data_IF_550081217810
#
_entry.id   IF_550081217810
#
_cell.length_a   1.000
_cell.length_b   1.000
_cell.length_c   1.000
_cell.angle_alpha   90.00
_cell.angle_beta   90.00
_cell.angle_gamma   90.00
#
_symmetry.space_group_name_H-M   'P 1'
#
loop_
_entity.id
_entity.type
_entity.pdbx_description
1 polymer ?
#
# COMPACT_ATOMS: atom_id res chain seq x y z
N UNK A 1 -5.95 -12.00 21.72
CA UNK A 1 -6.98 -12.21 20.85
C UNK A 1 -7.31 -13.35 20.95
N UNK A 2 -8.15 -13.77 20.52
CA UNK A 2 -8.83 -15.54 20.20
C UNK A 2 -7.72 -15.76 19.03
N UNK A 3 -7.39 -17.16 19.23
CA UNK A 3 -6.51 -17.97 17.73
C UNK A 3 -7.14 -17.46 16.49
N UNK A 4 -6.74 -17.18 15.67
CA UNK A 4 -6.85 -16.71 14.49
C UNK A 4 -7.88 -17.09 13.62
N UNK A 5 -8.99 -15.79 13.38
CA UNK A 5 -9.60 -16.03 13.11
C UNK A 5 -9.77 -16.10 11.03
N UNK A 6 -10.12 -17.42 11.33
CA UNK A 6 -10.27 -17.87 9.32
C UNK A 6 -10.77 -16.41 8.11
N UNK A 7 -10.38 -16.00 7.77
CA UNK A 7 -10.56 -15.03 6.67
C UNK A 7 -11.36 -15.26 5.28
N UNK A 8 -11.74 -16.79 5.18
CA UNK A 8 -12.70 -17.03 4.43
C UNK A 8 -13.75 -16.47 4.27
N UNK A 9 -14.93 -15.89 5.62
CA UNK A 9 -15.92 -14.90 5.26
C UNK A 9 -15.78 -13.37 4.99
N UNK A 10 -14.65 -13.08 4.98
CA UNK A 10 -14.25 -11.96 4.24
C UNK A 10 -14.31 -12.30 2.26
N UNK A 11 -15.45 -12.20 2.09
CA UNK A 11 -15.71 -12.70 0.69
C UNK A 11 -17.34 -12.06 0.29
N UNK A 12 -17.85 -12.07 -0.62
CA UNK A 12 -19.13 -11.71 -1.36
C UNK A 12 -20.03 -12.81 -1.70
N UNK A 13 -20.86 -13.07 -1.06
CA UNK A 13 -21.77 -13.89 -1.09
C UNK A 13 -21.56 -14.62 -2.67
N UNK A 14 -21.77 -13.69 -4.02
CA UNK A 14 -22.12 -14.45 -5.18
C UNK A 14 -20.80 -15.26 -5.51
N UNK A 15 -19.65 -15.17 -4.49
CA UNK A 15 -18.56 -16.18 -4.85
C UNK A 15 -18.96 -17.68 -4.64
N UNK A 16 -20.02 -17.59 -3.30
CA UNK A 16 -20.32 -18.83 -2.74
C UNK A 16 -21.36 -19.69 -3.28
N UNK A 17 -22.11 -18.82 -4.31
CA UNK A 17 -23.33 -19.38 -5.15
C UNK A 17 -22.94 -19.40 -6.43
N UNK A 18 -21.72 -18.54 -7.14
CA UNK A 18 -21.14 -19.63 -8.35
C UNK A 18 -20.48 -20.83 -7.79
N UNK A 19 -19.59 -20.64 -7.05
CA UNK A 19 -18.92 -22.13 -6.63
C UNK A 19 -20.17 -23.24 -6.86
N UNK A 20 -21.32 -22.83 -5.39
CA UNK A 20 -22.31 -23.77 -5.58
C UNK A 20 -22.95 -23.75 -7.18
N UNK A 21 -23.18 -23.55 -7.92
CA UNK A 21 -23.74 -23.64 -9.21
C UNK A 21 -22.84 -24.20 -10.02
N UNK A 22 -21.42 -23.94 -10.00
CA UNK A 22 -20.06 -24.89 -10.63
C UNK A 22 -20.23 -26.16 -10.49
N UNK A 23 -20.45 -26.40 -8.80
CA UNK A 23 -20.19 -28.01 -8.47
C UNK A 23 -21.68 -28.80 -8.97
N UNK A 24 -22.46 -28.44 -9.09
CA UNK A 24 -23.58 -29.28 -9.82
C UNK A 24 -23.51 -29.08 -11.02
N UNK A 25 -22.66 -28.21 -12.11
CA UNK A 25 -22.74 -28.98 -13.18
C UNK A 25 -21.38 -29.32 -13.89
N UNK A 26 -20.20 -29.78 -12.79
CA UNK A 26 -19.42 -29.67 -13.00
C UNK A 26 -18.19 -28.63 -13.24
N UNK A 27 -17.97 -27.65 -13.64
CA UNK A 27 -17.61 -26.71 -13.90
C UNK A 27 -16.65 -26.10 -12.59
N UNK A 28 -16.85 -26.19 -12.10
CA UNK A 28 -15.60 -26.01 -10.53
C UNK A 28 -14.69 -26.64 -10.84
N UNK A 29 -14.00 -27.69 -11.48
CA UNK A 29 -12.83 -28.07 -11.47
C UNK A 29 -11.77 -27.87 -12.74
N UNK A 30 -12.62 -26.78 -13.25
CA UNK A 30 -11.98 -26.45 -14.43
C UNK A 30 -11.15 -26.49 -14.33
N UNK A 31 -9.61 -25.93 -14.65
CA UNK A 31 -8.72 -25.23 -15.13
C UNK A 31 -9.21 -23.37 -15.35
N UNK A 32 -8.81 -22.65 -14.70
CA UNK A 32 -8.59 -21.36 -14.84
C UNK A 32 -7.41 -20.43 -14.81
N UNK A 33 -7.34 -19.23 -15.34
CA UNK A 33 -6.59 -18.06 -15.20
C UNK A 33 -7.38 -16.84 -15.03
N UNK A 34 -7.20 -16.76 -13.56
CA UNK A 34 -7.47 -15.04 -13.50
C UNK A 34 -6.50 -13.89 -13.05
N UNK A 35 -6.99 -12.99 -13.78
CA UNK A 35 -5.98 -11.55 -13.71
C UNK A 35 -6.80 -10.63 -12.48
N UNK A 36 -5.70 -10.14 -11.60
CA UNK A 36 -5.97 -8.78 -11.04
C UNK A 36 -5.55 -7.42 -11.32
N UNK A 37 -5.72 -6.42 -11.88
CA UNK A 37 -5.45 -5.56 -12.41
C UNK A 37 -6.28 -4.50 -12.44
N UNK A 38 -5.55 -3.15 -12.63
CA UNK A 38 -6.03 -1.70 -12.78
C UNK A 38 -6.71 -1.49 -13.93
N UNK A 39 -8.20 -1.15 -14.50
CA UNK A 39 -7.96 -0.63 -16.33
C UNK A 39 -8.07 0.55 -16.86
N UNK A 40 -7.53 1.27 -15.54
CA UNK A 40 -6.93 2.77 -15.64
C UNK A 40 -6.63 3.48 -14.38
N UNK A 41 -5.32 4.41 -14.43
CA UNK A 41 -5.46 5.10 -13.01
C UNK A 41 -6.23 6.04 -12.74
N UNK A 42 -5.96 6.57 -11.67
CA UNK A 42 -6.88 7.50 -11.59
C UNK A 42 -6.19 8.81 -11.76
N UNK A 43 -7.03 10.16 -12.23
CA UNK A 43 -6.31 10.98 -12.90
C UNK A 43 -4.92 11.69 -12.42
N UNK A 44 -4.97 11.69 -11.03
CA UNK A 44 -4.39 12.28 -10.32
C UNK A 44 -2.78 11.58 -9.92
N UNK A 45 -2.95 9.71 -10.70
CA UNK A 45 -1.68 8.82 -10.39
C UNK A 45 -1.00 8.99 -11.99
N UNK A 46 0.24 9.18 -12.42
CA UNK A 46 0.68 8.82 -13.46
C UNK A 46 1.40 7.29 -13.55
N UNK A 47 1.16 6.53 -12.00
CA UNK A 47 1.82 5.06 -11.88
C UNK A 47 0.69 4.69 -10.70
N UNK A 48 0.75 3.61 -10.29
CA UNK A 48 0.53 3.31 -9.11
C UNK A 48 1.54 2.40 -7.92
N UNK A 49 0.96 2.29 -7.22
CA UNK A 49 2.52 1.48 -6.14
C UNK A 49 1.74 0.06 -5.94
N UNK A 50 2.46 -0.90 -6.17
CA UNK A 50 1.93 -1.91 -5.15
C UNK A 50 2.38 -2.26 -3.93
N UNK A 51 1.31 -2.14 -3.31
CA UNK A 51 1.33 -2.63 -1.82
C UNK A 51 0.21 -4.20 -1.21
N UNK A 52 0.21 -4.33 -0.27
CA UNK A 52 -0.43 -5.94 0.39
C UNK A 52 -0.68 -7.47 -0.43
N UNK A 53 0.78 -7.18 -0.85
CA UNK A 53 0.86 -9.11 -1.47
C UNK A 53 1.27 -9.32 0.08
N UNK A 54 2.04 -9.43 0.70
CA UNK A 54 2.19 -9.13 1.67
C UNK A 54 1.21 -9.76 3.10
N UNK A 55 0.15 -9.19 2.86
CA UNK A 55 -0.87 -9.10 3.86
C UNK A 55 -2.20 -10.24 3.00
N UNK A 56 -1.94 -10.59 1.75
CA UNK A 56 -2.86 -11.51 1.43
C UNK A 56 -2.08 -12.74 1.64
N UNK A 57 -0.89 -12.93 1.18
CA UNK A 57 -0.02 -14.10 1.79
C UNK A 57 -0.75 -14.71 3.13
N UNK A 58 -0.44 -13.44 3.95
CA UNK A 58 -1.09 -13.80 6.01
C UNK A 58 -2.42 -14.12 5.79
N UNK A 59 -2.90 -13.75 4.73
CA UNK A 59 -4.27 -13.41 4.80
C UNK A 59 -5.22 -15.27 4.46
N UNK A 60 -4.40 -15.64 3.34
CA UNK A 60 -4.04 -16.95 2.42
C UNK A 60 -4.24 -18.02 3.44
N UNK A 61 -2.96 -17.88 4.52
CA UNK A 61 -2.24 -18.69 5.11
C UNK A 61 -3.64 -19.19 6.28
N UNK A 62 -4.75 -18.43 6.24
CA UNK A 62 -6.08 -18.46 7.31
C UNK A 62 -6.98 -18.42 6.67
N UNK A 63 -7.00 -18.87 5.21
CA UNK A 63 -7.82 -18.78 4.44
C UNK A 63 -8.70 -20.16 4.48
N UNK A 64 -9.49 -20.52 5.38
CA UNK A 64 -10.43 -22.11 5.28
C UNK A 64 -11.81 -21.88 5.96
N UNK A 65 -12.62 -22.77 5.48
CA UNK A 65 -13.79 -23.04 6.04
C UNK A 65 -13.85 -23.48 7.40
N UNK A 66 -14.79 -23.33 8.23
CA UNK A 66 -14.67 -24.18 9.68
C UNK A 66 -15.85 -24.29 9.68
N UNK A 67 -16.05 -25.46 10.25
CA UNK A 67 -17.40 -26.25 10.80
C UNK A 67 -18.66 -25.19 11.05
N UNK A 68 -18.29 -24.63 11.90
CA UNK A 68 -19.53 -23.15 12.52
C UNK A 68 -19.56 -22.28 11.17
N UNK A 69 -18.98 -21.77 10.56
CA UNK A 69 -18.96 -21.20 9.02
C UNK A 69 -20.01 -22.00 8.14
N UNK A 70 -19.46 -23.15 7.96
CA UNK A 70 -19.80 -24.08 6.72
C UNK A 70 -21.99 -24.34 7.26
N UNK A 71 -21.75 -24.35 9.08
CA UNK A 71 -23.04 -24.87 9.07
C UNK A 71 -24.06 -23.56 9.35
N UNK A 72 -23.57 -22.59 9.36
CA UNK A 72 -24.02 -21.29 8.78
C UNK A 72 -24.35 -20.62 7.82
N UNK A 73 -23.86 -21.23 6.70
CA UNK A 73 -23.79 -20.81 5.01
C UNK A 73 -25.09 -21.13 4.84
N UNK A 74 -24.65 -23.01 5.86
CA UNK A 74 -26.08 -24.01 5.01
C UNK A 74 -27.44 -23.42 5.27
N UNK A 75 -27.59 -23.26 6.73
CA UNK A 75 -28.75 -22.64 7.48
C UNK A 75 -29.55 -21.56 6.83
N UNK A 76 -28.53 -20.79 6.58
CA UNK A 76 -28.81 -19.12 5.66
C UNK A 76 -29.07 -19.99 4.16
N UNK A 77 -29.36 -20.59 3.84
CA UNK A 77 -29.36 -21.16 2.53
C UNK A 77 -28.54 -20.34 1.22
N UNK A 78 -27.25 -20.28 1.84
CA UNK A 78 -26.45 -19.69 0.55
C UNK A 78 -25.48 -20.70 -0.27
N UNK A 79 -25.16 -22.10 0.38
CA UNK A 79 -24.86 -23.07 -0.05
C UNK A 79 -25.64 -24.27 -0.14
N UNK A 80 -25.80 -24.94 -0.52
CA UNK A 80 -25.94 -26.44 -0.68
C UNK A 80 -25.03 -27.25 0.08
N UNK A 81 -25.58 -28.42 0.44
CA UNK A 81 -25.10 -30.03 1.24
C UNK A 81 -23.74 -30.03 0.38
N UNK A 82 -23.76 -30.48 -1.04
CA UNK A 82 -22.55 -30.57 -2.35
C UNK A 82 -21.19 -29.66 -1.63
N UNK A 83 -21.99 -28.42 -1.71
CA UNK A 83 -20.82 -27.30 -1.85
C UNK A 83 -20.13 -27.22 -0.30
N UNK A 84 -20.73 -27.57 1.16
CA UNK A 84 -20.73 -28.09 2.36
C UNK A 84 -19.31 -28.65 2.43
N UNK A 85 -20.08 -30.06 1.72
CA UNK A 85 -18.83 -31.36 1.93
C UNK A 85 -17.63 -30.85 1.47
N UNK A 86 -17.58 -29.97 -0.02
CA UNK A 86 -16.42 -29.47 -0.76
C UNK A 86 -16.03 -28.54 0.06
N UNK A 87 -16.16 -27.72 0.65
CA UNK A 87 -15.57 -26.18 1.56
C UNK A 87 -14.80 -27.23 2.90
N UNK A 88 -15.43 -28.49 3.68
CA UNK A 88 -14.57 -28.82 4.41
C UNK A 88 -13.61 -29.32 4.40
N UNK A 89 -13.54 -29.66 3.49
CA UNK A 89 -11.39 -30.19 2.91
C UNK A 89 -11.17 -28.68 1.94
N UNK A 90 -11.68 -28.02 1.46
CA UNK A 90 -11.28 -27.59 0.35
C UNK A 90 -9.92 -26.07 1.32
N UNK A 91 -8.62 -26.44 0.45
CA UNK A 91 -7.56 -25.50 0.54
C UNK A 91 -7.70 -25.00 -0.33
N UNK A 92 -6.87 -23.93 -0.97
CA UNK A 92 -6.39 -23.18 -1.94
C UNK A 92 -4.87 -24.19 -2.43
N UNK A 93 -5.03 -24.41 -3.35
CA UNK A 93 -4.05 -25.61 -4.23
C UNK A 93 -3.24 -25.21 -5.46
N UNK A 94 -3.99 -23.93 -6.17
CA UNK A 94 -3.06 -23.16 -7.23
C UNK A 94 -2.10 -22.40 -7.14
N UNK A 95 -1.58 -21.87 -8.09
CA UNK A 95 -0.08 -21.12 -8.10
C UNK A 95 -1.12 -19.84 -8.19
N UNK A 96 0.10 -18.63 -7.44
CA UNK A 96 0.09 -17.46 -7.29
C UNK A 96 0.73 -16.28 -7.80
N UNK A 97 0.88 -16.13 -9.09
CA UNK A 97 2.08 -14.83 -9.98
C UNK A 97 1.39 -13.37 -9.24
N UNK A 98 3.00 -12.84 -9.25
CA UNK A 98 2.55 -11.15 -8.96
C UNK A 98 3.55 -10.26 -9.11
N UNK A 99 3.01 -9.18 -9.36
CA UNK A 99 4.43 -7.86 -9.25
C UNK A 99 4.84 -8.52 -7.93
N UNK A 100 6.15 -8.02 -7.88
CA UNK A 100 6.69 -7.89 -6.21
C UNK A 100 6.04 -6.67 -5.59
N UNK A 101 6.04 -7.10 -4.44
CA UNK A 101 5.60 -5.63 -3.49
C UNK A 101 6.47 -4.63 -3.55
N UNK A 102 6.04 -3.40 -3.77
CA UNK A 102 6.95 -1.94 -4.19
C UNK A 102 7.27 -1.70 -5.68
N UNK A 103 6.86 -2.20 -6.51
CA UNK A 103 6.88 -2.25 -7.88
C UNK A 103 6.04 -0.96 -7.82
N UNK A 104 5.71 -0.39 -9.37
CA UNK A 104 5.05 0.97 -10.14
C UNK A 104 4.59 -0.18 -11.40
N UNK A 105 3.27 0.25 -11.26
CA UNK A 105 2.19 -0.57 -11.63
C UNK A 105 1.39 0.62 -12.30
N UNK A 106 0.89 0.04 -14.40
CA UNK A 106 -0.10 1.20 -15.19
C UNK A 106 -1.19 -0.03 -15.26
N UNK A 107 -1.88 0.68 -16.41
CA UNK A 107 -3.09 0.37 -16.53
C UNK A 107 -2.83 -1.23 -17.34
N UNK A 108 -3.64 -1.87 -16.91
CA UNK A 108 -3.46 -3.55 -17.47
C UNK A 108 -2.43 -4.03 -16.97
N UNK A 109 -1.46 -3.63 -16.37
CA UNK A 109 -0.87 -4.47 -15.42
C UNK A 109 -1.19 -5.75 -14.55
N UNK A 110 -1.05 -7.32 -14.78
CA UNK A 110 -1.21 -8.29 -14.35
C UNK A 110 -0.70 -8.11 -12.70
N UNK A 111 -1.37 -7.37 -11.57
CA UNK A 111 -0.72 -7.00 -10.17
C UNK A 111 -0.78 -8.68 -9.70
N UNK A 112 -1.50 -9.23 -10.16
CA UNK A 112 -1.81 -11.10 -9.35
C UNK A 112 -2.06 -11.55 -10.80
N UNK A 113 -1.55 -12.89 -11.23
CA UNK A 113 -2.45 -13.65 -11.42
C UNK A 113 -2.57 -14.92 -10.99
N UNK A 114 -3.59 -15.75 -10.68
CA UNK A 114 -4.05 -16.69 -10.18
C UNK A 114 -4.43 -17.81 -10.71
N UNK A 115 -3.78 -19.11 -10.74
CA UNK A 115 -3.76 -20.38 -11.90
C UNK A 115 -4.59 -21.05 -10.46
N UNK A 116 -5.42 -22.10 -10.59
CA UNK A 116 -6.23 -23.44 -10.25
C UNK A 116 -7.09 -23.65 -11.44
N UNK A 117 -8.34 -24.00 -10.31
CA UNK A 117 -9.77 -24.83 -10.27
C UNK A 117 -10.10 -23.27 -10.18
N UNK A 118 -11.79 -23.43 -11.09
CA UNK A 118 -12.40 -22.55 -11.11
C UNK A 118 -12.91 -22.04 -9.39
N UNK A 119 -13.18 -22.72 -8.82
CA UNK A 119 -13.11 -23.20 -7.50
C UNK A 119 -12.23 -22.21 -6.80
N UNK A 120 -10.79 -22.08 -6.97
CA UNK A 120 -9.60 -21.84 -6.32
C UNK A 120 -9.45 -20.87 -6.77
N UNK A 121 -9.91 -19.87 -7.84
CA UNK A 121 -10.01 -18.41 -7.90
C UNK A 121 -10.83 -18.11 -7.62
N UNK A 122 -12.55 -18.32 -8.00
CA UNK A 122 -13.77 -17.54 -8.04
C UNK A 122 -13.59 -17.40 -6.33
N UNK A 123 -13.03 -18.14 -4.84
CA UNK A 123 -13.06 -17.95 -3.99
C UNK A 123 -12.38 -16.72 -2.90
N UNK A 124 -11.17 -16.42 -4.23
CA UNK A 124 -10.04 -15.34 -3.92
C UNK A 124 -10.52 -13.99 -4.03
N UNK A 125 -11.51 -13.53 -5.05
CA UNK A 125 -11.88 -12.48 -5.74
C UNK A 125 -11.43 -11.36 -4.91
N UNK A 126 -13.06 -11.09 -3.64
CA UNK A 126 -13.12 -10.26 -2.71
C UNK A 126 -12.05 -10.22 -1.72
N UNK A 127 -11.60 -10.99 -1.29
CA UNK A 127 -10.15 -10.85 -0.24
C UNK A 127 -8.73 -10.32 -1.02
N UNK A 128 -8.57 -10.55 -2.18
CA UNK A 128 -7.27 -10.44 -3.24
C UNK A 128 -8.08 -8.55 -3.48
N UNK A 129 -9.05 -8.12 -4.34
CA UNK A 129 -9.77 -7.26 -4.35
C UNK A 129 -9.90 -5.97 -2.78
N UNK A 130 -10.02 -6.48 -2.31
CA UNK A 130 -10.08 -5.85 -1.01
C UNK A 130 -8.64 -4.73 -0.32
N UNK A 131 -8.12 -5.99 -0.21
CA UNK A 131 -6.56 -6.00 0.37
C UNK A 131 -5.61 -5.06 -0.63
N UNK A 132 -5.50 -5.37 -2.16
CA UNK A 132 -5.24 -4.54 -2.95
C UNK A 132 -5.22 -3.30 -3.13
N UNK A 133 -7.14 -3.28 -3.70
CA UNK A 133 -7.82 -1.76 -3.76
C UNK A 133 -7.07 -0.71 -2.64
N UNK A 134 -7.03 -1.61 -1.32
CA UNK A 134 -6.76 -0.21 0.12
C UNK A 134 -5.26 -0.02 -0.17
N UNK A 135 -4.61 -0.95 0.04
CA UNK A 135 -2.94 -0.74 0.05
C UNK A 135 -2.34 -0.11 -1.01
N UNK A 136 -2.69 -0.46 -2.53
CA UNK A 136 -2.15 0.15 -3.80
C UNK A 136 -2.71 1.61 -3.36
N UNK A 137 -3.78 2.04 -2.95
CA UNK A 137 -4.50 3.44 -2.82
C UNK A 137 -3.78 3.93 -2.25
N UNK A 138 -3.39 3.82 -0.57
CA UNK A 138 -2.34 4.57 -0.10
C UNK A 138 -1.10 4.20 -0.30
N UNK A 139 -0.07 3.09 -0.93
CA UNK A 139 0.92 3.20 -0.99
C UNK A 139 1.49 4.42 -2.12
N UNK A 140 0.36 4.54 -3.17
CA UNK A 140 0.55 5.26 -4.12
C UNK A 140 0.40 6.69 -3.55
N UNK A 141 -0.30 7.33 -2.70
CA UNK A 141 -0.39 8.32 -2.11
C UNK A 141 0.68 8.84 -1.03
N UNK A 142 1.22 7.27 -0.28
CA UNK A 142 2.64 7.92 0.29
C UNK A 142 4.09 8.40 -0.76
N UNK A 143 3.88 7.83 -2.10
CA UNK A 143 4.78 7.62 -3.04
C UNK A 143 5.31 9.24 -3.37
N UNK A 144 3.36 9.85 -3.77
CA UNK A 144 3.51 10.85 -4.15
C UNK A 144 3.89 12.36 -3.08
N UNK A 145 3.87 11.80 -2.01
CA UNK A 145 4.17 12.36 -0.84
C UNK A 145 5.41 12.53 -0.46
N UNK A 146 6.15 11.57 -0.48
CA UNK A 146 7.78 11.35 -0.55
C UNK A 146 8.44 11.90 -1.78
N UNK A 147 7.82 12.23 -2.78
CA UNK A 147 8.27 12.92 -4.10
C UNK A 147 8.18 14.36 -3.71
N UNK A 148 6.92 14.65 -3.50
CA UNK A 148 6.87 16.27 -2.79
C UNK A 148 7.78 16.49 -1.94
N UNK A 149 7.97 15.68 -1.12
CA UNK A 149 8.99 16.11 0.20
C UNK A 149 10.62 15.91 0.25
N UNK A 150 10.72 16.01 -1.38
CA UNK A 150 12.19 16.22 -1.66
C UNK A 150 13.24 15.69 -1.11
N UNK A 151 13.18 14.76 -0.16
CA UNK A 151 14.03 13.66 0.35
C UNK A 151 13.90 13.61 1.94
N UNK A 152 12.64 14.80 2.41
CA UNK A 152 12.59 15.30 3.41
C UNK A 152 11.53 14.05 4.15
N UNK A 153 11.67 13.74 5.78
CA UNK A 153 11.03 12.32 6.05
C UNK A 153 9.40 12.85 6.04
N UNK A 154 9.01 11.52 5.95
CA UNK A 154 7.34 11.66 6.03
C UNK A 154 6.98 11.08 6.91
N UNK A 155 6.00 10.95 8.00
CA UNK A 155 5.46 10.14 9.00
C UNK A 155 4.45 10.22 9.25
N UNK A 156 3.88 8.87 9.49
CA UNK A 156 2.37 8.35 9.03
C UNK A 156 1.57 8.65 10.27
N UNK A 157 0.99 9.49 10.73
CA UNK A 157 0.05 10.16 12.02
C UNK A 157 -1.66 9.85 11.65
N UNK A 158 -1.89 8.74 10.91
CA UNK A 158 -3.00 8.35 10.53
C UNK A 158 -3.96 7.80 11.37
N UNK A 159 -3.70 6.97 12.41
CA UNK A 159 -3.92 6.20 13.04
C UNK A 159 -5.13 6.30 13.60
N UNK A 160 -5.65 7.76 13.45
CA UNK A 160 -6.77 8.38 14.78
C UNK A 160 -8.20 8.42 13.56
N UNK A 161 -7.70 8.61 12.02
CA UNK A 161 -7.96 8.97 11.19
C UNK A 161 -8.97 8.17 10.22
N UNK A 162 -9.16 6.49 10.01
CA UNK A 162 -9.06 5.36 9.50
C UNK A 162 -10.27 4.81 10.71
N UNK A 163 -10.76 3.39 9.88
CA UNK A 163 -10.82 2.31 10.71
C UNK A 163 -9.76 1.52 11.44
N UNK A 164 -9.86 1.27 12.94
CA UNK A 164 -8.76 0.88 13.68
C UNK A 164 -7.90 -0.40 13.25
N UNK A 165 -8.19 -1.01 12.62
CA UNK A 165 -7.67 -2.51 11.72
C UNK A 165 -7.03 -1.36 10.19
N UNK A 166 -7.99 -0.56 9.87
CA UNK A 166 -7.53 -0.19 8.03
C UNK A 166 -6.23 0.90 8.47
N UNK A 167 -6.49 1.50 9.35
CA UNK A 167 -4.98 2.33 9.69
C UNK A 167 -3.61 1.65 10.31
N UNK A 168 -3.73 0.16 10.59
CA UNK A 168 -2.82 -0.77 10.62
C UNK A 168 -2.29 -1.02 9.42
N UNK A 169 -3.04 -1.82 8.38
CA UNK A 169 -2.42 -1.64 6.85
C UNK A 169 -1.85 -0.65 6.27
N UNK A 170 -3.01 0.67 6.09
CA UNK A 170 -2.32 1.63 5.82
C UNK A 170 -0.97 2.31 5.86
N UNK A 171 -0.62 1.98 7.55
CA UNK A 171 1.00 2.30 8.09
C UNK A 171 2.17 1.31 7.44
N UNK A 172 1.57 0.11 6.82
CA UNK A 172 2.36 -0.77 6.31
C UNK A 172 2.97 -0.02 4.92
N UNK A 173 1.43 0.23 3.97
CA UNK A 173 1.55 0.38 2.74
C UNK A 173 2.24 1.92 2.58
N UNK A 174 1.85 2.59 3.49
CA UNK A 174 2.67 3.91 3.90
C UNK A 174 4.61 3.84 3.98
N UNK A 175 5.10 2.71 4.73
CA UNK A 175 5.91 2.42 4.49
C UNK A 175 6.60 2.21 3.41
N UNK A 176 5.96 1.40 2.27
CA UNK A 176 6.24 0.82 1.08
C UNK A 176 6.21 2.17 0.06
N UNK A 177 5.24 3.27 0.38
CA UNK A 177 5.60 4.73 -0.71
C UNK A 177 6.42 5.22 0.42
N UNK A 178 7.41 5.18 0.91
CA UNK A 178 8.70 5.43 1.40
C UNK A 178 8.26 6.50 2.83
N UNK A 179 7.52 6.34 3.07
CA UNK A 179 7.45 6.88 4.74
C UNK A 179 8.21 6.21 5.75
N UNK A 180 8.62 7.00 6.78
CA UNK A 180 9.41 6.42 7.82
C UNK A 180 9.70 5.74 9.05
N UNK A 181 8.10 6.37 9.60
CA UNK A 181 7.53 5.48 10.78
C UNK A 181 5.94 5.88 10.66
N UNK A 182 5.73 5.01 11.98
CA UNK A 182 4.01 5.29 12.19
C UNK A 182 3.54 5.67 13.69
N UNK A 183 2.80 6.44 13.97
CA UNK A 183 2.10 6.31 15.17
C UNK A 183 1.19 5.51 16.15
N UNK A 184 1.06 4.42 14.93
CA UNK A 184 0.54 3.17 15.02
C UNK A 184 1.17 2.06 16.00
N UNK A 185 0.89 1.85 16.95
CA UNK A 185 1.43 0.63 17.61
C UNK A 185 1.57 -0.45 17.27
N UNK A 186 0.31 -1.00 16.75
CA UNK A 186 -0.07 -2.21 16.50
C UNK A 186 0.39 -2.49 14.98
N UNK A 187 0.66 -1.61 13.95
CA UNK A 187 1.35 -1.92 12.78
C UNK A 187 2.97 -1.80 13.42
N UNK A 188 3.93 -1.10 14.08
CA UNK A 188 4.80 -0.98 14.24
C UNK A 188 5.57 -1.97 15.38
N UNK A 189 4.50 -2.95 15.52
CA UNK A 189 4.98 -4.07 16.56
C UNK A 189 4.37 -5.40 15.52
N UNK A 190 3.67 -5.57 14.51
CA UNK A 190 3.57 -7.02 14.23
C UNK A 190 4.80 -6.41 12.56
N UNK A 191 5.13 -5.07 11.69
CA UNK A 191 5.60 -5.36 11.08
C UNK A 191 7.27 -4.67 11.16
N UNK A 192 7.53 -4.46 12.65
CA UNK A 192 8.81 -3.93 13.10
C UNK A 192 9.08 -2.58 12.41
N UNK A 193 7.80 -1.51 12.21
CA UNK A 193 7.85 -0.17 11.76
C UNK A 193 8.60 0.96 12.41
N UNK A 194 9.13 1.25 13.06
CA UNK A 194 9.65 2.69 14.07
C UNK A 194 8.37 2.95 14.05
N UNK A 195 8.33 3.58 15.86
CA UNK A 195 7.56 3.94 15.97
C UNK A 195 7.77 5.39 16.14
N UNK A 196 6.88 6.72 16.47
CA UNK A 196 7.03 8.20 16.34
C UNK A 196 5.84 8.64 16.94
N UNK A 197 5.76 9.32 17.91
CA UNK A 197 4.57 10.02 18.03
C UNK A 197 6.02 10.95 19.61
N UNK A 198 4.93 12.07 20.13
CA UNK A 198 5.60 13.10 21.18
C UNK A 198 4.83 13.11 22.22
N UNK A 199 3.53 14.37 21.80
CA UNK A 199 2.83 14.74 23.40
C UNK A 199 1.58 15.38 21.80
N UNK A 200 0.28 15.54 22.74
CA UNK A 200 -0.59 16.35 21.77
C UNK A 200 -1.25 17.69 23.01
N UNK A 201 -1.78 18.33 22.39
CA UNK A 201 -2.25 19.25 22.87
C UNK A 201 -2.75 19.25 24.34
N UNK A 202 -3.33 18.26 24.74
CA UNK A 202 -3.60 17.98 25.59
C UNK A 202 -2.75 17.76 26.72
N UNK A 203 -1.86 17.33 26.50
CA UNK A 203 -0.82 17.20 27.32
C UNK A 203 -0.36 18.38 27.96
N UNK A 204 0.14 19.58 26.81
CA UNK A 204 0.07 20.82 27.27
C UNK A 204 -0.97 21.66 28.64
N UNK A 205 -1.86 21.41 27.87
CA UNK A 205 -3.37 21.79 28.56
C UNK A 205 -3.51 21.26 29.97
N UNK A 206 -3.15 19.83 29.90
CA UNK A 206 -3.28 19.54 31.31
C UNK A 206 -2.22 20.03 32.54
N UNK A 207 -1.51 20.58 32.31
CA UNK A 207 -0.12 21.45 33.14
C UNK A 207 -0.57 22.79 33.29
N UNK A 208 -0.14 23.26 34.42
CA UNK A 208 -0.55 24.52 34.89
C UNK A 208 -0.02 25.79 34.00
N UNK A 209 1.53 25.44 33.50
CA UNK A 209 2.15 26.01 32.26
C UNK A 209 2.72 24.99 31.37
N UNK A 210 2.67 25.73 30.21
CA UNK A 210 3.54 25.15 28.60
C UNK A 210 4.82 24.57 29.29
N UNK A 211 5.51 25.81 29.66
CA UNK A 211 7.14 24.96 30.25
C UNK A 211 7.01 24.30 31.12
N UNK A 212 6.11 23.54 32.05
CA UNK A 212 5.73 22.57 33.10
C UNK A 212 5.62 21.43 32.66
N UNK A 213 4.75 21.99 31.10
CA UNK A 213 4.75 20.67 30.14
C UNK A 213 6.03 20.06 29.08
N UNK A 214 6.53 20.91 28.84
CA UNK A 214 7.81 20.71 28.07
C UNK A 214 9.15 19.98 29.01
N UNK A 215 8.84 20.70 30.36
CA UNK A 215 10.28 20.08 31.13
C UNK A 215 9.74 18.54 31.76
N UNK A 216 8.39 17.95 31.54
CA UNK A 216 7.70 17.38 31.72
C UNK A 216 7.93 16.20 30.87
N UNK A 217 7.72 16.43 29.62
CA UNK A 217 8.42 15.16 28.48
C UNK A 217 9.72 15.42 28.55
N UNK A 218 10.46 16.80 28.20
CA UNK A 218 11.54 16.50 28.48
C UNK A 218 12.62 15.34 29.33
N UNK A 219 12.05 15.46 30.34
CA UNK A 219 12.72 14.51 31.56
C UNK A 219 12.33 12.99 31.03
N UNK A 220 11.25 12.52 30.23
CA UNK A 220 10.85 11.53 29.59
C UNK A 220 11.71 11.02 28.69
N UNK A 221 11.27 11.93 27.28
CA UNK A 221 11.81 11.78 26.34
C UNK A 221 13.39 11.89 25.53
N UNK A 222 13.91 12.62 26.96
CA UNK A 222 15.42 13.41 26.89
C UNK A 222 15.21 14.94 25.89
N UNK A 223 16.36 15.71 26.30
CA UNK A 223 16.25 16.82 25.17
C UNK A 223 15.93 17.18 23.75
N UNK A 224 16.64 16.19 23.12
CA UNK A 224 16.34 15.62 21.53
C UNK A 224 14.96 15.59 21.45
N UNK A 225 13.97 15.60 22.12
CA UNK A 225 12.55 15.22 21.91
C UNK A 225 11.98 16.66 20.87
N UNK A 226 11.18 16.19 20.19
CA UNK A 226 10.49 17.14 19.72
C UNK A 226 9.27 17.57 20.41
N UNK A 227 9.10 18.68 20.43
CA UNK A 227 8.23 19.69 21.30
C UNK A 227 6.69 20.07 20.36
N UNK A 228 5.64 20.71 20.73
CA UNK A 228 4.70 20.60 20.15
C UNK A 228 4.16 22.22 20.85
N UNK A 229 4.36 23.23 19.87
CA UNK A 229 4.89 24.71 20.36
C UNK A 229 3.63 25.64 20.06
N UNK A 230 2.72 25.22 19.56
CA UNK A 230 1.45 25.98 18.93
C UNK A 230 0.20 25.62 19.98
N UNK A 231 0.23 25.54 21.13
CA UNK A 231 -0.54 25.12 21.87
C UNK A 231 -1.13 26.42 21.96
N UNK A 232 -0.52 27.46 22.70
CA UNK A 232 -1.36 28.76 23.10
C UNK A 232 -0.07 29.72 21.72
N UNK A 233 1.20 30.65 22.22
CA UNK A 233 1.44 31.63 21.46
C UNK A 233 3.08 31.22 20.73
N UNK A 234 2.68 30.67 19.93
CA UNK A 234 4.48 29.48 18.63
C UNK A 234 5.64 30.79 19.56
N UNK A 235 5.97 32.04 19.38
CA UNK A 235 6.79 32.52 19.75
C UNK A 235 7.07 32.34 21.12
N UNK A 236 6.27 32.37 21.71
CA UNK A 236 6.43 31.90 23.62
C UNK A 236 7.11 30.69 23.59
N UNK A 237 5.90 29.76 22.92
CA UNK A 237 6.27 28.18 22.88
C UNK A 237 7.84 27.54 22.64
N UNK A 238 8.49 28.29 21.58
CA UNK A 238 9.75 28.02 20.83
C UNK A 238 10.98 28.33 21.85
N UNK A 239 10.38 29.76 23.35
CA UNK A 239 11.68 30.43 23.86
C UNK A 239 11.33 29.18 25.01
N UNK A 240 10.20 28.41 25.36
CA UNK A 240 10.11 27.83 26.27
C UNK A 240 10.25 26.17 26.08
N UNK A 241 10.12 25.78 25.07
CA UNK A 241 10.73 24.36 24.24
C UNK A 241 12.64 24.29 24.54
N UNK A 242 13.48 25.43 23.70
CA UNK A 242 14.66 25.87 23.93
C UNK A 242 15.13 25.91 24.87
N UNK A 243 14.81 26.72 26.14
CA UNK A 243 14.67 26.84 27.60
C UNK A 243 14.60 25.28 28.23
N UNK A 244 13.58 24.30 28.15
CA UNK A 244 13.14 23.14 28.67
C UNK A 244 14.54 22.33 28.43
N UNK A 245 14.65 22.32 26.77
CA UNK A 245 15.91 21.01 26.75
C UNK A 245 17.52 21.48 27.39
N UNK A 246 17.89 22.95 27.35
CA UNK A 246 18.51 23.58 27.87
C UNK A 246 18.85 23.44 29.37
N UNK A 247 17.63 23.67 29.89
CA UNK A 247 17.57 23.23 31.44
C UNK A 247 18.09 21.65 31.98
N UNK A 248 17.63 20.85 31.10
CA UNK A 248 17.87 19.38 30.92
C UNK A 248 19.21 18.79 30.33
N UNK A 249 20.33 20.23 30.18
CA UNK A 249 21.89 19.96 29.28
C UNK A 249 21.81 19.47 28.11
N UNK A 250 20.75 19.81 27.39
CA UNK A 250 21.27 19.26 25.74
C UNK A 250 20.60 20.48 25.13
N UNK A 251 20.16 19.31 23.96
CA UNK A 251 19.87 20.82 22.67
C UNK A 251 18.41 19.93 22.22
N UNK A 252 17.59 21.06 21.84
CA UNK A 252 16.34 21.05 21.39
C UNK A 252 16.43 20.11 20.20
N UNK A 253 15.58 18.65 19.88
CA UNK A 253 15.98 18.10 18.78
C UNK A 253 14.49 18.84 17.41
N UNK A 254 13.74 19.04 18.12
CA UNK A 254 12.52 19.54 16.74
C UNK A 254 11.75 20.39 17.50
N UNK A 255 10.89 21.48 16.79
CA UNK A 255 9.35 21.79 17.20
C UNK A 255 8.68 21.48 16.51
N UNK A 256 7.56 21.09 16.71
CA UNK A 256 6.75 20.58 16.09
C UNK A 256 5.13 21.86 15.79
N UNK A 257 4.62 22.33 14.75
CA UNK A 257 3.74 23.21 13.90
C UNK A 257 3.17 22.19 13.47
N UNK A 258 1.44 22.46 14.17
CA UNK A 258 0.42 21.73 13.21
C UNK A 258 -0.97 22.93 13.35
N UNK A 259 -0.56 24.06 13.02
CA UNK A 259 -1.59 25.13 12.66
C UNK A 259 -0.86 26.56 12.24
N UNK A 260 -1.58 27.72 11.83
CA UNK A 260 -1.75 28.32 10.97
C UNK A 260 -1.23 28.77 9.47
N UNK A 261 -0.41 29.30 8.97
CA UNK A 261 0.03 29.47 7.78
C UNK A 261 1.27 29.00 7.91
N UNK A 262 1.65 27.53 7.70
CA UNK A 262 2.79 26.92 8.28
C UNK A 262 4.21 27.43 7.71
N UNK A 263 3.79 27.88 6.28
CA UNK A 263 5.17 28.90 5.22
C UNK A 263 5.21 29.41 6.46
N UNK A 264 4.52 30.99 6.38
CA UNK A 264 5.24 31.90 6.84
C UNK A 264 5.28 31.40 8.56
N UNK A 265 5.00 30.59 9.44
CA UNK A 265 5.52 30.67 10.61
C UNK A 265 6.63 29.43 10.76
N UNK A 266 7.19 28.50 9.61
CA UNK A 266 8.06 28.14 9.29
C UNK A 266 9.75 28.96 9.32
N UNK A 267 9.23 29.93 8.48
CA UNK A 267 10.18 31.03 8.18
C UNK A 267 10.72 32.06 9.99
N UNK A 268 9.38 32.29 10.23
CA UNK A 268 9.51 33.43 11.74
C UNK A 268 10.12 32.07 13.08
N UNK A 269 9.67 30.68 12.84
CA UNK A 269 10.26 29.92 13.91
C UNK A 269 12.01 29.41 13.81
N UNK A 270 12.05 29.61 11.93
CA UNK A 270 13.74 29.28 11.76
C UNK A 270 14.11 30.45 12.55
N UNK A 271 13.98 32.17 11.71
CA UNK A 271 15.02 32.77 12.44
C UNK A 271 14.98 32.94 13.91
N UNK A 272 13.63 32.70 15.25
CA UNK A 272 13.89 32.92 16.48
C UNK A 272 14.91 31.75 16.71
N UNK A 273 14.70 30.52 16.38
CA UNK A 273 15.84 29.52 16.74
C UNK A 273 17.19 29.70 16.44
N UNK A 274 17.59 30.59 15.50
CA UNK A 274 18.65 30.80 15.05
C UNK A 274 19.17 31.97 15.69
N UNK A 275 18.24 33.04 16.29
CA UNK A 275 18.49 34.08 17.00
C UNK A 275 19.10 33.37 18.51
N UNK A 276 18.16 32.21 18.90
CA UNK A 276 18.18 32.22 19.87
C UNK A 276 19.88 30.94 20.36
N UNK A 277 20.45 30.89 18.82
CA UNK A 277 21.65 30.05 18.85
C UNK A 277 21.24 28.61 18.61
N UNK A 278 19.96 28.08 18.60
CA UNK A 278 19.75 26.64 18.46
C UNK A 278 19.35 26.41 17.15
N UNK A 279 20.61 26.43 16.24
CA UNK A 279 20.47 26.08 15.01
C UNK A 279 19.97 25.29 14.58
N UNK A 280 20.35 24.13 15.15
CA UNK A 280 20.34 22.41 15.17
C UNK A 280 19.54 22.09 15.30
N UNK A 281 18.31 22.86 16.27
CA UNK A 281 16.66 22.46 16.52
C UNK A 281 15.96 22.41 14.96
N UNK A 282 15.50 21.12 14.68
CA UNK A 282 14.84 20.90 13.24
C UNK A 282 12.96 21.61 13.42
N UNK A 283 12.36 21.42 12.21
CA UNK A 283 10.89 22.01 12.36
C UNK A 283 10.48 20.94 11.70
N UNK A 284 9.38 20.52 12.54
CA UNK A 284 8.35 19.05 11.90
C UNK A 284 7.09 20.25 12.02
N UNK A 285 6.48 20.00 10.63
CA UNK A 285 5.23 20.65 10.23
C UNK A 285 4.21 19.19 10.27
N UNK A 286 3.25 19.32 10.39
CA UNK A 286 1.52 18.73 10.81
C UNK A 286 0.52 19.11 10.58
N UNK A 287 -0.48 18.73 10.23
CA UNK A 287 -2.03 19.41 9.94
C UNK A 287 -2.33 18.57 8.84
N UNK A 288 -3.26 19.11 8.52
CA UNK A 288 -3.93 18.21 7.08
C UNK A 288 -3.40 18.24 5.73
N UNK A 289 -1.62 17.69 6.08
CA UNK A 289 -0.63 17.71 4.68
C UNK A 289 -1.16 16.62 3.51
N UNK A 290 -1.44 17.26 2.47
CA UNK A 290 -1.19 16.20 1.18
C UNK A 290 -0.15 16.20 0.13
N UNK A 291 0.39 15.55 -0.62
CA UNK A 291 0.85 15.80 -1.70
C UNK A 291 1.66 17.06 -2.23
N UNK A 292 0.40 18.08 -2.28
CA UNK A 292 0.18 19.44 -2.71
C UNK A 292 1.13 20.64 -1.44
N UNK A 293 0.47 20.50 -0.28
CA UNK A 293 0.60 21.29 0.96
C UNK A 293 2.20 20.81 1.22
N UNK A 294 2.33 19.67 1.19
CA UNK A 294 4.10 19.34 1.09
C UNK A 294 4.82 20.25 0.28
N UNK A 295 4.42 19.95 -1.36
CA UNK A 295 5.41 20.42 -2.82
C UNK A 295 5.31 22.42 -2.02
N UNK A 296 4.42 22.62 -1.43
CA UNK A 296 4.23 23.80 -1.28
C UNK A 296 5.52 24.75 0.16
N UNK A 297 5.19 23.46 1.22
CA UNK A 297 5.93 23.72 1.50
C UNK A 297 7.69 23.48 1.34
N UNK A 298 7.97 23.41 0.19
CA UNK A 298 9.21 22.85 -0.77
C UNK A 298 9.94 23.94 0.02
N UNK A 299 9.76 25.19 -0.24
CA UNK A 299 10.64 26.27 -0.25
C UNK A 299 10.72 26.81 1.05
N UNK A 300 10.29 26.48 2.22
CA UNK A 300 9.80 26.48 3.58
C UNK A 300 11.32 26.06 4.61
N UNK A 301 11.90 26.46 5.49
CA UNK A 301 12.68 25.54 6.36
C UNK A 301 12.01 24.78 6.94
N UNK A 302 11.80 23.74 6.75
CA UNK A 302 11.17 22.56 7.55
C UNK A 302 11.72 21.64 7.32
N UNK A 303 11.82 20.36 8.06
CA UNK A 303 12.81 19.47 8.19
C UNK A 303 12.11 18.00 7.48
N UNK A 304 10.96 17.91 8.32
CA UNK A 304 9.79 16.53 8.08
C UNK A 304 8.83 16.96 8.17
N UNK A 305 8.04 15.98 7.96
CA UNK A 305 6.24 16.32 8.05
C UNK A 305 5.82 14.99 8.38
N UNK A 306 4.55 15.92 9.17
CA UNK A 306 3.79 14.48 9.87
C UNK A 306 2.25 14.22 9.27
N UNK A 307 2.15 13.10 8.40
CA UNK A 307 0.51 13.43 7.51
C UNK A 307 -0.57 12.19 8.07
N UNK A 308 -1.35 12.51 8.03
CA UNK A 308 -2.47 11.78 8.79
C UNK A 308 -3.79 11.51 7.67
N UNK A 309 -4.90 12.04 7.54
CA UNK A 309 -5.81 11.81 6.86
C UNK A 309 -5.93 11.81 5.62
N UNK A 310 -5.31 12.39 5.07
CA UNK A 310 -4.75 12.19 3.39
C UNK A 310 -3.92 11.17 3.07
N UNK A 311 -3.42 10.89 3.44
CA UNK A 311 -2.14 9.62 3.62
C UNK A 311 -3.43 8.22 3.73
N UNK A 312 -4.03 8.14 4.85
CA UNK A 312 -5.20 6.78 5.33
C UNK A 312 -6.21 6.59 4.27
N UNK A 313 -6.25 7.83 3.63
CA UNK A 313 -7.58 8.08 2.71
C UNK A 313 -6.88 8.08 1.08
N UNK A 314 -6.18 7.69 1.16
CA UNK A 314 -4.95 7.93 -0.73
C UNK A 314 -5.59 9.24 -1.29
N UNK A 315 -5.08 10.15 -0.48
CA UNK A 315 -5.05 11.46 -1.14
C UNK A 315 -6.36 12.11 -1.85
N UNK A 316 -8.03 11.18 -1.08
CA UNK A 316 -8.76 11.24 -2.18
C UNK A 316 -9.18 10.26 -2.67
N UNK A 317 -8.40 9.55 -3.16
CA UNK A 317 -8.56 8.11 -3.97
C UNK A 317 -8.28 6.98 -3.36
N UNK A 318 -9.20 6.80 -2.25
CA UNK A 318 -9.15 5.34 -1.56
C UNK A 318 -9.34 4.37 -1.94
N UNK A 319 -9.30 3.69 -3.22
CA UNK A 319 -9.30 2.77 -3.56
C UNK A 319 -8.35 2.34 -5.07
N UNK A 320 -7.41 1.44 -5.19
CA UNK A 320 -6.90 1.80 -6.67
C UNK A 320 -7.46 1.53 -8.26
N UNK A 321 -8.83 1.35 -7.98
CA UNK A 321 -9.66 0.82 -8.97
C UNK A 321 -9.53 -0.64 -9.59
N UNK A 322 -9.44 -1.42 -8.93
CA UNK A 322 -8.61 -2.89 -9.02
C UNK A 322 -9.76 -3.68 -9.42
N UNK A 323 -9.71 -4.61 -10.41
CA UNK A 323 -10.69 -5.91 -11.14
C UNK A 323 -10.10 -6.85 -11.03
N UNK A 324 -10.69 -7.89 -10.83
CA UNK A 324 -10.44 -9.60 -10.98
C UNK A 324 -11.14 -10.36 -11.76
N UNK A 325 -10.42 -11.10 -13.04
CA UNK A 325 -11.24 -11.38 -14.37
C UNK A 325 -10.29 -12.48 -14.67
N UNK A 326 -11.60 -13.58 -14.82
CA UNK A 326 -10.98 -14.52 -15.85
C UNK A 326 -10.60 -14.04 -17.16
N UNK A 327 -9.29 -14.47 -17.44
CA UNK A 327 -9.07 -14.45 -18.78
C UNK A 327 -8.25 -15.61 -19.45
N UNK A 328 -8.62 -16.93 -19.13
CA UNK A 328 -8.65 -17.74 -20.18
C UNK A 328 -8.89 -19.17 -18.77
N UNK A 329 -9.46 -20.42 -19.55
CA UNK A 329 -10.28 -21.18 -18.72
C UNK A 329 -10.13 -22.78 -19.44
N UNK A 330 -10.11 -23.68 -19.43
CA UNK A 330 -9.82 -25.52 -19.99
C UNK A 330 -12.09 -24.90 -20.72
N UNK A 331 -11.83 -25.46 -21.76
CA UNK A 331 -14.07 -25.72 -22.29
C UNK A 331 -13.62 -27.69 -21.42
N UNK A 332 -15.18 -27.63 -22.37
CA UNK A 332 -15.45 -29.27 -21.98
C UNK A 332 -14.34 -30.76 -22.61
N UNK A 333 -13.95 -29.55 -23.74
CA UNK A 333 -12.52 -31.03 -24.48
C UNK A 333 -11.33 -31.06 -23.40
N UNK A 334 -10.81 -30.18 -22.61
CA UNK A 334 -9.66 -29.81 -22.03
C UNK A 334 -9.00 -29.00 -22.57
N UNK A 335 -9.85 -28.25 -23.64
CA UNK A 335 -8.39 -27.34 -24.43
C UNK A 335 -8.73 -25.66 -23.76
N UNK A 336 -7.36 -25.28 -23.72
CA UNK A 336 -7.72 -23.81 -23.15
C UNK A 336 -8.08 -22.99 -24.37
N UNK A 337 -8.85 -21.79 -23.49
CA UNK A 337 -9.68 -21.34 -24.09
C UNK A 337 -9.51 -19.84 -23.61
N UNK A 338 -9.06 -19.11 -24.68
CA UNK A 338 -8.65 -17.34 -23.98
C UNK A 338 -9.97 -16.71 -23.86
N UNK A 339 -10.47 -16.16 -22.61
CA UNK A 339 -11.54 -15.28 -22.31
C UNK A 339 -11.53 -14.15 -22.55
N UNK A 340 -12.51 -13.19 -22.71
CA UNK A 340 -12.50 -11.79 -22.54
C UNK A 340 -14.17 -11.36 -22.97
N UNK A 341 -14.42 -10.06 -21.48
CA UNK A 341 -15.72 -9.65 -21.38
C UNK A 341 -15.05 -8.32 -22.69
N UNK A 342 -16.58 -8.73 -23.66
CA UNK A 342 -16.84 -7.40 -24.92
C UNK A 342 -17.62 -6.98 -24.82
N UNK A 343 -17.71 -6.00 -24.07
CA UNK A 343 -18.29 -4.51 -23.57
C UNK A 343 -17.90 -3.27 -24.46
N UNK A 344 -18.49 -2.12 -25.04
CA UNK A 344 -18.39 -1.44 -25.62
C UNK A 344 -17.37 -0.25 -25.08
N UNK A 345 -17.19 -0.32 -23.52
CA UNK A 345 -16.50 0.64 -22.68
C UNK A 345 -15.35 -0.45 -21.92
N UNK A 346 -15.46 -1.56 -21.67
CA UNK A 346 -14.84 -2.75 -20.96
C UNK A 346 -14.39 -3.56 -21.30
N UNK A 347 -13.61 -3.79 -22.45
CA UNK A 347 -12.57 -5.00 -22.97
C UNK A 347 -11.41 -5.05 -22.13
N UNK A 348 -11.28 -6.26 -21.85
CA UNK A 348 -9.95 -7.06 -21.37
C UNK A 348 -9.14 -8.18 -21.97
N UNK A 349 -8.02 -7.88 -22.46
CA UNK A 349 -7.54 -8.94 -23.19
C UNK A 349 -7.58 -10.06 -22.77
N UNK A 350 -7.92 -11.17 -23.50
CA UNK A 350 -8.20 -12.75 -22.91
C UNK A 350 -6.36 -13.00 -23.12
N UNK A 351 -6.33 -14.25 -21.99
CA UNK A 351 -4.93 -14.96 -22.33
C UNK A 351 -4.08 -14.45 -21.15
N UNK A 352 -3.59 -15.71 -20.14
CA UNK A 352 -2.69 -15.10 -19.31
C UNK A 352 -1.41 -13.88 -19.66
N UNK A 353 -0.85 -13.22 -19.06
CA UNK A 353 0.30 -12.14 -19.32
C UNK A 353 1.04 -12.35 -18.55
N UNK A 354 2.56 -12.30 -19.13
CA UNK A 354 3.99 -11.87 -18.49
C UNK A 354 4.38 -10.74 -18.80
N UNK A 355 4.86 -10.24 -17.73
CA UNK A 355 5.14 -8.87 -17.61
C UNK A 355 6.33 -7.92 -17.48
N UNK A 356 7.03 -7.00 -18.31
CA UNK A 356 8.61 -6.55 -18.31
C UNK A 356 8.51 -5.02 -18.68
N UNK A 357 9.18 -4.43 -18.06
CA UNK A 357 9.76 -3.06 -18.13
C UNK A 357 10.78 -3.04 -19.39
N UNK A 358 10.49 -2.31 -19.61
CA UNK A 358 11.80 -1.89 -20.68
C UNK A 358 12.00 -0.70 -20.31
N UNK A 359 13.38 -0.93 -20.63
CA UNK A 359 14.18 0.46 -19.95
C UNK A 359 15.20 0.63 -21.25
N UNK A 360 15.24 2.15 -21.39
CA UNK A 360 16.38 2.90 -22.42
C UNK A 360 17.51 2.92 -21.79
N UNK A 361 18.35 3.38 -23.05
CA UNK A 361 19.39 3.75 -23.10
C UNK A 361 19.93 4.69 -22.09
N UNK A 362 18.99 5.39 -21.32
CA UNK A 362 19.24 6.42 -20.44
C UNK A 362 19.11 5.87 -19.00
N UNK A 363 18.57 4.33 -18.94
CA UNK A 363 18.19 3.46 -18.00
C UNK A 363 16.69 3.97 -17.25
N UNK A 364 15.70 5.20 -18.32
CA UNK A 364 14.64 5.41 -18.40
C UNK A 364 13.82 4.25 -18.67
N UNK A 365 12.71 4.10 -18.01
CA UNK A 365 11.92 3.15 -18.28
C UNK A 365 10.84 3.69 -19.98
N UNK A 366 10.74 3.04 -20.34
CA UNK A 366 10.05 3.46 -22.06
C UNK A 366 8.82 2.59 -22.00
N UNK A 367 8.33 1.88 -21.82
CA UNK A 367 6.97 1.09 -21.72
C UNK A 367 7.15 -0.58 -20.94
N UNK A 368 5.97 -0.38 -20.36
CA UNK A 368 5.78 -1.93 -19.64
C UNK A 368 5.10 -2.91 -20.87
N UNK A 369 5.55 -3.91 -20.91
CA UNK A 369 5.47 -5.23 -21.82
C UNK A 369 4.99 -5.81 -21.34
N UNK A 370 3.53 -6.22 -21.94
CA UNK A 370 2.56 -7.55 -21.74
C UNK A 370 2.72 -7.87 -22.85
N UNK A 371 3.36 -9.71 -22.99
CA UNK A 371 3.49 -10.82 -23.17
C UNK A 371 1.86 -11.45 -23.07
N UNK A 372 1.06 -11.49 -24.00
CA UNK A 372 0.28 -12.60 -23.72
C UNK A 372 -0.53 -14.28 -24.57
N UNK A 373 -0.28 -14.73 -24.06
CA UNK A 373 -0.63 -16.25 -24.64
C UNK A 373 0.45 -16.94 -23.97
N UNK A 374 1.34 -16.82 -23.32
CA UNK A 374 2.94 -17.42 -22.93
C UNK A 374 2.56 -17.78 -21.52
N UNK A 375 3.94 -19.41 -21.42
CA UNK A 375 3.61 -19.91 -19.75
C UNK A 375 4.66 -18.78 -19.30
N UNK A 376 4.55 -18.99 -17.71
CA UNK A 376 5.68 -17.74 -17.07
C UNK A 376 7.15 -18.04 -17.19
N UNK A 377 7.25 -18.94 -17.13
CA UNK A 377 8.99 -19.70 -17.85
C UNK A 377 9.04 -19.20 -19.25
N UNK A 378 8.65 -19.43 -20.30
CA UNK A 378 8.83 -18.59 -21.63
C UNK A 378 8.60 -17.55 -21.53
N UNK A 379 7.41 -16.74 -21.11
CA UNK A 379 7.64 -15.17 -20.92
C UNK A 379 8.41 -14.79 -20.11
N UNK A 380 9.18 -15.22 -19.31
CA UNK A 380 10.11 -14.63 -18.42
C UNK A 380 11.86 -14.72 -19.63
N UNK A 381 12.14 -15.60 -20.72
CA UNK A 381 12.84 -15.82 -21.61
C UNK A 381 12.86 -14.92 -22.83
N UNK A 382 11.81 -14.46 -22.88
CA UNK A 382 10.71 -13.57 -24.18
C UNK A 382 11.42 -12.43 -23.41
N UNK A 383 10.97 -12.15 -22.51
CA UNK A 383 11.29 -10.63 -21.43
C UNK A 383 12.22 -10.41 -21.46
N UNK A 384 13.78 -11.20 -21.55
CA UNK A 384 14.85 -11.38 -21.33
C UNK A 384 15.45 -10.97 -22.60
N UNK A 385 14.98 -11.83 -23.78
CA UNK A 385 15.59 -11.40 -25.83
C UNK A 385 14.88 -10.21 -26.13
N UNK A 386 14.16 -9.36 -24.73
CA UNK A 386 13.66 -8.14 -25.24
C UNK A 386 14.03 -7.12 -24.63
N UNK A 387 15.15 -7.90 -23.78
CA UNK A 387 16.00 -6.52 -22.65
C UNK A 387 14.72 -5.86 -21.76
N UNK A 388 13.80 -6.73 -21.61
CA UNK A 388 12.66 -6.27 -20.65
C UNK A 388 12.90 -6.83 -19.48
N UNK A 389 12.79 -6.31 -18.18
CA UNK A 389 12.97 -6.68 -16.53
C UNK A 389 11.84 -7.26 -15.85
N UNK A 390 11.81 -8.33 -16.16
CA UNK A 390 10.75 -9.09 -15.40
C UNK A 390 10.04 -8.04 -14.30
N UNK A 391 8.92 -8.59 -14.09
CA UNK A 391 7.69 -7.83 -12.90
C UNK A 391 6.88 -8.57 -12.24
N UNK A 392 6.97 -9.92 -11.77
CA UNK A 392 6.27 -10.39 -11.83
C UNK A 392 7.53 -11.65 -11.00
N UNK A 393 6.48 -11.97 -9.60
CA UNK A 393 7.90 -13.02 -8.98
C UNK A 393 6.56 -14.50 -8.92
N UNK A 394 6.97 -15.82 -8.60
CA UNK A 394 6.19 -16.54 -8.04
C UNK A 394 5.86 -16.41 -6.22
N UNK A 395 4.36 -16.30 -6.13
CA UNK A 395 3.92 -15.88 -4.00
C UNK A 395 3.70 -17.20 -3.96
N UNK A 396 2.84 -17.91 -4.79
CA UNK A 396 2.37 -19.34 -4.40
C UNK A 396 2.28 -20.01 -4.99
N UNK A 397 2.87 -21.61 -5.24
CA UNK A 397 3.35 -23.03 -5.51
C UNK A 397 2.53 -24.20 -5.21
N UNK A 398 1.81 -24.59 -6.06
CA UNK A 398 0.70 -25.50 -5.58
C UNK A 398 0.31 -25.43 -4.05
N UNK A 399 -0.46 -24.24 -3.65
CA UNK A 399 -0.91 -23.80 -2.75
C UNK A 399 -0.03 -23.59 -1.53
N UNK A 400 1.31 -23.54 -1.63
CA UNK A 400 2.24 -23.35 -0.64
C UNK A 400 2.87 -21.66 -0.92
N UNK A 401 2.77 -21.25 0.43
CA UNK A 401 3.21 -19.84 0.37
C UNK A 401 4.67 -19.77 0.66
N UNK A 402 5.20 -18.92 -0.11
CA UNK A 402 6.22 -18.33 0.34
C UNK A 402 6.89 -17.34 1.28
N UNK A 403 7.18 -17.90 2.48
CA UNK A 403 7.10 -17.13 3.54
C UNK A 403 8.08 -16.29 3.87
N UNK A 404 9.06 -15.71 3.01
CA UNK A 404 10.03 -15.01 2.70
C UNK A 404 9.40 -13.52 2.27
N UNK A 405 8.28 -13.62 1.27
CA UNK A 405 7.29 -12.45 0.50
C UNK A 405 6.72 -11.58 2.06
N UNK A 406 6.86 -12.59 3.19
CA UNK A 406 5.70 -11.39 4.35
C UNK A 406 6.87 -11.33 5.82
N UNK A 407 6.25 -10.06 6.14
CA UNK A 407 7.37 -9.79 7.57
C UNK A 407 7.77 -8.67 7.51
N UNK A 408 8.85 -8.63 8.46
CA UNK A 408 8.89 -6.99 8.27
C UNK A 408 10.25 -6.92 7.60
N UNK A 409 11.01 -7.77 7.32
CA UNK A 409 12.85 -7.70 6.25
C UNK A 409 11.85 -7.86 4.97
N UNK A 410 10.83 -8.31 4.57
CA UNK A 410 10.11 -8.22 3.40
C UNK A 410 9.37 -6.71 3.01
N UNK A 411 8.75 -6.26 3.87
CA UNK A 411 8.46 -4.81 4.33
C UNK A 411 9.64 -3.59 4.04
N UNK A 412 11.06 -4.00 4.39
CA UNK A 412 12.21 -3.42 3.85
C UNK A 412 12.85 -3.19 2.47
N UNK A 413 12.74 -4.63 1.63
CA UNK A 413 12.51 -4.75 0.67
C UNK A 413 11.77 -4.38 -0.40
N UNK A 414 10.55 -4.26 -0.21
CA UNK A 414 9.63 -3.70 -0.73
C UNK A 414 9.99 -2.10 -0.87
N UNK A 415 10.51 -1.31 0.45
CA UNK A 415 10.64 0.05 0.28
C UNK A 415 11.95 0.20 -0.50
N UNK A 416 12.62 0.09 -0.64
CA UNK A 416 13.70 -0.31 -1.50
C UNK A 416 13.54 -0.93 -2.92
N UNK A 417 12.81 -1.69 -3.16
CA UNK A 417 12.21 -1.60 -4.62
C UNK A 417 11.66 -0.62 -5.38
N UNK A 418 10.60 0.11 -4.16
CA UNK A 418 9.92 0.96 -4.75
C UNK A 418 10.89 1.98 -4.89
N UNK A 419 11.76 2.30 -3.94
CA UNK A 419 12.63 3.65 -4.58
C UNK A 419 13.26 3.32 -5.33
N UNK A 420 13.72 2.00 -5.88
CA UNK A 420 14.24 2.05 -7.50
C UNK A 420 13.42 1.97 -8.22
N UNK A 421 12.19 1.15 -8.39
CA UNK A 421 11.11 0.91 -9.47
C UNK A 421 10.93 2.54 -9.77
N UNK A 422 10.64 3.34 -8.89
CA UNK A 422 10.18 4.96 -8.92
C UNK A 422 11.36 5.56 -9.89
N UNK A 423 12.54 5.47 -9.17
CA UNK A 423 13.80 6.01 -10.30
C UNK A 423 13.99 5.19 -11.54
N UNK A 424 13.50 4.35 -12.03
CA UNK A 424 13.61 3.66 -13.01
C UNK A 424 12.38 5.11 -14.27
N UNK A 425 11.48 5.59 -13.42
CA UNK A 425 10.22 6.29 -14.47
C UNK A 425 10.92 7.21 -14.22
N UNK A 426 10.67 8.31 -15.62
CA UNK A 426 10.57 9.34 -16.21
C UNK A 426 10.87 10.20 -15.35
N UNK A 427 11.17 11.57 -15.61
CA UNK A 427 11.20 12.83 -14.93
C UNK A 427 9.53 13.54 -15.10
N UNK A 428 8.44 13.10 -15.73
CA UNK A 428 7.18 13.01 -15.92
C UNK A 428 6.03 12.42 -14.96
N UNK A 429 6.87 11.55 -14.44
CA UNK A 429 6.13 10.55 -13.47
C UNK A 429 5.72 11.36 -12.21
N UNK A 430 7.10 12.19 -11.92
CA UNK A 430 6.96 12.97 -10.39
C UNK A 430 6.04 14.01 -10.57
N UNK A 431 5.45 14.30 -11.85
CA UNK A 431 4.57 15.81 -11.41
C UNK A 431 2.97 15.24 -10.82
N UNK A 432 3.16 16.35 -10.09
CA UNK A 432 1.75 16.30 -9.08
C UNK A 432 0.11 16.60 -10.41
N UNK A 433 0.72 17.35 -11.16
CA UNK A 433 -0.28 17.50 -12.40
C UNK A 433 -1.13 16.56 -12.10
N UNK A 434 -2.51 16.72 -12.68
CA UNK A 434 -3.35 15.40 -13.72
C UNK A 434 -2.50 15.41 -14.81
N UNK A 435 -2.72 13.96 -15.37
CA UNK A 435 -2.20 13.84 -16.35
C UNK A 435 -2.20 11.90 -16.97
N UNK A 436 -2.21 11.91 -17.68
CA UNK A 436 -1.46 10.11 -18.81
C UNK A 436 -0.30 9.75 -17.71
N UNK A 437 -0.96 8.32 -17.96
CA UNK A 437 0.61 7.37 -17.01
C UNK A 437 1.80 7.61 -18.00
N UNK A 438 2.68 7.76 -16.84
CA UNK A 438 4.63 8.06 -17.27
C UNK A 438 4.83 7.13 -18.34
N UNK A 439 4.46 6.14 -18.68
CA UNK A 439 4.74 5.09 -20.00
C UNK A 439 3.48 4.57 -20.13
N UNK A 440 3.85 3.88 -21.47
CA UNK A 440 2.64 3.42 -22.49
C UNK A 440 2.63 1.90 -21.40
N UNK A 441 1.27 1.39 -21.69
CA UNK A 441 1.69 0.09 -21.75
C UNK A 441 1.15 -0.90 -22.74
N UNK A 442 1.79 -1.93 -22.98
CA UNK A 442 2.37 -2.79 -24.78
C UNK A 442 1.86 -4.05 -24.71
N UNK A 443 0.53 -4.42 -25.32
CA UNK A 443 0.93 -6.14 -25.54
C UNK A 443 0.91 -6.44 -26.58
N UNK A 444 1.77 -7.62 -26.47
CA UNK A 444 2.15 -8.17 -27.77
C UNK A 444 1.78 -10.14 -27.54
N UNK A 445 1.15 -10.35 -28.41
CA UNK A 445 0.72 -11.78 -28.71
C UNK A 445 2.01 -12.53 -28.95
N UNK A 446 1.82 -13.54 -28.30
CA UNK A 446 3.01 -14.44 -28.37
C UNK A 446 2.02 -16.14 -28.63
N UNK A 447 2.62 -16.41 -29.65
CA UNK A 447 2.03 -17.54 -30.52
C UNK A 447 1.27 -17.15 -32.12
#
# INVERSE_FOLDING_TARGET
>A
MPASTSTSLLTDMYELTMLDGALKDGTAHRRCTFELFGRRLPATRRFGVVAGTGRILEALERFEFDAEQIDWLRDQGIISEEAAQFLTTWRFSGDIWGYAEGECYFSGSPLLTVEGTFADCTLLETLLLSILNHDCAVASAASRMTIAAHGRPCMDMGARRAHERAAVSAARAAIIGGFQGTSDLEAAKRYGIRCIGTAAHAFTLLHDSERDAFDSQVAKLGAGTTLLVDTYDIRQGVINAVEAARAAGGELGAVRLDSGDLVAEAFKVRGQLDAMGATSTKITVTSDLDEYAIAALGAAPVDSYGVGTKLVTGSGVPTAALVYKVVQREDSNGETVLVAKKAESKSTVGGRKVAGRVLGEDGYATEELLLVGTSFEEGQALLAERGARPLQVQLVRGGQIDADAWGSEALSRAQERHLRARNELPYQAWRLSEGEAAIPTRYEKVG
#
